data_IF_421215050587
#
_entry.id   IF_421215050587
#
_cell.length_a   1.000
_cell.length_b   1.000
_cell.length_c   1.000
_cell.angle_alpha   90.00
_cell.angle_beta   90.00
_cell.angle_gamma   90.00
#
_symmetry.space_group_name_H-M   'P 1'
#
loop_
_entity.id
_entity.type
_entity.pdbx_description
1 polymer ?
#
# COMPACT_ATOMS: atom_id res chain seq x y z
N UNK A 1 -11.19 -7.79 17.32
CA UNK A 1 -10.50 -8.42 17.54
C UNK A 1 -9.88 -9.26 16.33
N UNK A 2 -10.72 -9.63 15.60
CA UNK A 2 -10.00 -10.60 14.29
C UNK A 2 -9.37 -9.59 12.88
N UNK A 3 -10.06 -8.20 12.89
CA UNK A 3 -9.51 -7.24 12.39
C UNK A 3 -7.82 -6.68 12.90
N UNK A 4 -8.01 -7.26 13.83
CA UNK A 4 -6.77 -6.82 14.90
C UNK A 4 -5.43 -7.90 14.46
N UNK A 5 -5.94 -8.79 14.81
CA UNK A 5 -5.42 -10.07 14.60
C UNK A 5 -4.96 -10.65 12.96
N UNK A 6 -5.50 -9.81 12.16
CA UNK A 6 -5.70 -10.10 10.72
C UNK A 6 -4.07 -8.92 10.58
N UNK A 7 -4.45 -7.89 10.81
CA UNK A 7 -3.19 -6.72 10.59
C UNK A 7 -2.27 -7.41 11.02
N UNK A 8 -1.99 -7.24 12.32
CA UNK A 8 -1.20 -8.65 12.87
C UNK A 8 -0.09 -9.53 12.10
N UNK A 9 -1.01 -10.15 11.39
CA UNK A 9 -0.23 -11.53 10.66
C UNK A 9 0.33 -11.24 9.44
N UNK A 10 -0.84 -10.16 8.93
CA UNK A 10 -0.06 -9.25 7.48
C UNK A 10 1.24 -8.65 7.60
N UNK A 11 1.12 -7.86 8.80
CA UNK A 11 1.94 -6.68 8.72
C UNK A 11 3.08 -6.67 9.64
N UNK A 12 3.41 -8.04 10.70
CA UNK A 12 4.25 -8.23 11.72
C UNK A 12 5.40 -8.89 10.88
N UNK A 13 5.26 -9.65 9.30
CA UNK A 13 6.08 -10.38 9.14
C UNK A 13 7.09 -9.53 8.29
N UNK A 14 5.96 -8.86 7.38
CA UNK A 14 7.36 -7.69 6.74
C UNK A 14 8.30 -6.53 7.36
N UNK A 15 6.97 -6.05 8.40
CA UNK A 15 7.53 -4.68 9.17
C UNK A 15 8.91 -5.14 10.32
N UNK A 16 9.09 -6.64 10.52
CA UNK A 16 9.74 -7.38 11.08
C UNK A 16 11.49 -7.72 10.31
N UNK A 17 11.10 -7.35 8.95
CA UNK A 17 12.01 -7.60 8.12
C UNK A 17 12.99 -6.49 7.65
N UNK A 18 12.30 -5.06 7.49
CA UNK A 18 12.56 -4.18 6.99
C UNK A 18 13.07 -3.37 8.78
N UNK A 19 12.80 -4.11 10.07
CA UNK A 19 13.72 -3.60 10.94
C UNK A 19 14.98 -3.97 11.11
N UNK A 20 15.59 -5.11 10.14
CA UNK A 20 16.61 -5.66 10.36
C UNK A 20 17.20 -4.94 9.79
N UNK A 21 16.84 -4.15 8.53
CA UNK A 21 17.89 -3.96 7.47
C UNK A 21 19.03 -2.76 7.91
N UNK A 22 18.59 -1.64 9.27
CA UNK A 22 18.80 -1.19 9.29
C UNK A 22 20.50 -1.42 9.96
N UNK A 23 20.20 -2.40 10.99
CA UNK A 23 21.38 -3.56 12.03
C UNK A 23 22.20 -3.93 11.23
N UNK A 24 21.64 -4.89 9.96
CA UNK A 24 22.53 -5.45 8.96
C UNK A 24 23.45 -4.10 8.10
N UNK A 25 22.72 -3.39 7.52
CA UNK A 25 23.35 -2.30 7.02
C UNK A 25 24.54 -1.71 7.58
N UNK A 26 24.48 -0.98 8.88
CA UNK A 26 25.17 -0.96 10.14
C UNK A 26 26.83 -1.83 10.19
N UNK A 27 26.17 -3.04 10.55
CA UNK A 27 27.33 -4.16 10.54
C UNK A 27 28.54 -4.31 9.19
N UNK A 28 27.58 -4.46 7.85
CA UNK A 28 28.29 -4.24 6.45
C UNK A 28 29.30 -3.01 6.13
N UNK A 29 29.11 -1.70 6.70
CA UNK A 29 29.18 -0.78 6.29
C UNK A 29 30.27 -0.22 7.55
N UNK A 30 30.34 -0.84 9.13
CA UNK A 30 31.95 -0.41 9.70
C UNK A 30 32.62 -1.39 9.53
N UNK A 31 33.86 -0.69 9.18
CA UNK A 31 35.21 -1.49 8.86
C UNK A 31 36.22 -1.37 10.14
N UNK A 32 35.73 -0.27 11.56
CA UNK A 32 36.62 0.30 12.60
C UNK A 32 35.65 0.72 13.26
N UNK A 33 36.01 1.03 14.67
CA UNK A 33 35.38 1.37 15.54
C UNK A 33 35.23 2.66 16.04
N UNK A 34 36.33 3.79 14.87
CA UNK A 34 36.25 4.74 15.22
C UNK A 34 35.38 5.54 14.32
N UNK A 35 35.42 4.76 13.18
CA UNK A 35 34.38 5.39 12.00
C UNK A 35 32.95 5.05 12.20
N UNK A 36 32.38 4.27 13.14
CA UNK A 36 30.75 3.73 13.48
C UNK A 36 30.20 4.82 13.87
N UNK A 37 31.04 5.79 14.18
CA UNK A 37 29.65 7.18 14.98
C UNK A 37 29.15 7.39 13.32
N UNK A 38 29.79 7.96 12.82
CA UNK A 38 29.89 8.71 11.69
C UNK A 38 28.95 7.74 10.39
N UNK A 39 28.99 6.35 10.07
CA UNK A 39 28.53 5.56 9.64
C UNK A 39 26.87 5.24 10.44
N UNK A 40 26.88 5.45 10.87
CA UNK A 40 25.22 5.16 11.66
C UNK A 40 24.85 6.19 11.75
N UNK A 41 25.27 7.64 12.15
CA UNK A 41 24.87 8.76 11.91
C UNK A 41 24.27 8.68 10.07
N UNK A 42 25.19 8.54 9.63
CA UNK A 42 24.78 8.91 7.88
C UNK A 42 23.86 7.91 7.37
N UNK A 43 23.87 6.41 8.10
CA UNK A 43 22.76 5.89 7.86
C UNK A 43 21.33 6.05 8.20
N UNK A 44 21.50 6.53 9.52
CA UNK A 44 20.04 7.04 9.90
C UNK A 44 19.89 8.41 9.77
N UNK A 45 20.43 9.12 9.13
CA UNK A 45 19.63 10.61 8.58
C UNK A 45 19.12 9.95 6.98
N UNK A 46 20.10 9.32 6.17
CA UNK A 46 19.12 8.56 5.31
C UNK A 46 17.92 7.95 5.36
N UNK A 47 17.94 6.85 6.66
CA UNK A 47 16.36 6.31 6.72
C UNK A 47 15.27 7.51 6.98
N UNK A 48 15.58 8.23 7.35
CA UNK A 48 14.84 10.24 8.24
C UNK A 48 14.50 10.37 6.93
N UNK A 49 15.14 10.96 6.00
CA UNK A 49 14.80 10.92 4.70
C UNK A 49 14.35 10.55 3.98
N UNK A 50 14.71 8.80 3.74
CA UNK A 50 13.99 7.93 3.04
C UNK A 50 12.25 7.36 3.48
N UNK A 51 12.18 7.86 5.22
CA UNK A 51 10.75 7.82 5.56
C UNK A 51 10.40 9.21 5.14
N UNK A 52 10.62 10.62 5.38
CA UNK A 52 9.87 11.41 4.91
C UNK A 52 9.11 11.01 3.30
N UNK A 53 10.03 10.99 2.34
CA UNK A 53 10.03 11.03 1.13
C UNK A 53 8.81 9.48 0.91
N UNK A 54 8.76 8.05 2.03
CA UNK A 54 8.14 7.35 1.44
C UNK A 54 7.17 7.52 2.16
N UNK A 55 6.72 8.26 2.96
CA UNK A 55 5.78 8.63 3.81
C UNK A 55 4.43 9.73 2.76
N UNK A 56 4.89 10.99 2.50
CA UNK A 56 4.33 11.90 1.62
C UNK A 56 4.15 11.70 -0.09
N UNK A 57 5.18 10.75 -0.90
CA UNK A 57 4.84 10.43 -1.83
C UNK A 57 3.86 9.58 -2.20
N UNK A 58 3.83 8.57 -1.45
CA UNK A 58 2.46 7.59 -1.77
C UNK A 58 0.98 8.03 -1.02
N UNK A 59 1.10 9.06 -0.06
CA UNK A 59 0.13 9.88 0.07
C UNK A 59 -0.76 10.80 -0.43
N UNK A 60 0.52 11.29 -1.00
CA UNK A 60 -0.25 12.79 -2.18
C UNK A 60 -0.25 12.55 -3.33
N UNK A 61 0.72 11.56 -3.89
CA UNK A 61 1.09 11.53 -5.42
C UNK A 61 0.32 10.11 -5.82
N UNK A 62 1.13 8.70 -5.31
CA UNK A 62 0.70 7.91 -5.90
C UNK A 62 -0.61 7.03 -5.70
N UNK A 63 -1.02 7.50 -4.40
CA UNK A 63 -2.66 6.45 -4.11
C UNK A 63 -3.81 7.30 -4.56
N UNK A 64 -3.49 9.22 -4.96
CA UNK A 64 -4.36 9.73 -5.45
C UNK A 64 -4.51 9.72 -6.79
N UNK A 65 -3.78 8.98 -7.84
CA UNK A 65 -2.76 9.23 -9.16
C UNK A 65 -3.45 7.72 -9.72
N UNK A 66 -2.84 6.46 -8.94
CA UNK A 66 -2.59 5.12 -9.22
C UNK A 66 -3.55 4.19 -8.68
N UNK A 67 -4.06 4.99 -7.34
CA UNK A 67 -4.60 3.98 -6.29
C UNK A 67 -3.81 3.05 -5.86
N UNK A 68 -4.25 3.14 -4.09
CA UNK A 68 -3.69 1.92 -3.15
C UNK A 68 -2.87 0.29 -3.98
N UNK A 69 -3.64 0.04 -4.14
CA UNK A 69 -3.11 -1.13 -5.60
C UNK A 69 -1.80 -1.51 -5.95
N UNK A 70 -2.05 -0.24 -6.75
CA UNK A 70 -1.04 -0.15 -7.77
C UNK A 70 0.02 0.67 -6.97
N UNK A 71 -0.50 1.57 -5.96
CA UNK A 71 1.00 2.21 -5.21
C UNK A 71 1.84 1.00 -4.62
N UNK A 72 1.06 -0.20 -3.67
CA UNK A 72 1.81 -1.13 -3.67
C UNK A 72 2.88 -1.89 -4.12
N UNK A 73 2.46 -2.29 -5.73
CA UNK A 73 3.22 -2.59 -6.39
C UNK A 73 4.33 -2.38 -6.99
N UNK A 74 4.04 -0.74 -7.41
CA UNK A 74 5.42 -0.17 -7.58
C UNK A 74 6.60 0.02 -5.93
N UNK A 75 5.95 -0.06 -5.64
CA UNK A 75 6.94 0.14 -3.95
C UNK A 75 7.35 -1.21 -4.09
N UNK A 76 6.91 -2.27 -4.33
CA UNK A 76 7.33 -3.74 -4.41
C UNK A 76 8.00 -4.04 -5.00
N UNK A 77 8.11 -3.43 -6.27
CA UNK A 77 8.99 -3.66 -7.82
C UNK A 77 10.20 -2.55 -7.42
N UNK A 78 9.69 -2.05 -6.92
CA UNK A 78 11.20 -1.35 -6.37
C UNK A 78 12.15 -2.09 -5.43
N UNK A 79 11.50 -2.32 -4.19
CA UNK A 79 12.39 -3.41 -3.01
C UNK A 79 12.69 -4.77 -4.34
N UNK A 80 12.50 -5.28 -5.19
CA UNK A 80 12.24 -6.65 -5.64
C UNK A 80 14.09 -6.25 -6.70
N UNK A 81 13.85 -4.57 -7.28
CA UNK A 81 14.99 -4.55 -8.66
C UNK A 81 16.08 -4.27 -7.34
N UNK A 82 15.72 -3.85 -6.24
CA UNK A 82 17.26 -3.43 -5.41
C UNK A 82 17.61 -4.45 -4.94
N UNK A 83 16.89 -5.70 -4.08
CA UNK A 83 16.96 -6.69 -4.02
C UNK A 83 17.86 -7.58 -5.48
N UNK A 84 17.49 -7.76 -6.47
CA UNK A 84 17.76 -7.96 -7.34
C UNK A 84 19.45 -7.60 -7.56
N UNK A 85 19.30 -6.68 -7.74
CA UNK A 85 20.72 -5.61 -8.23
C UNK A 85 21.73 -6.05 -7.18
N UNK A 86 21.53 -6.11 -5.82
CA UNK A 86 22.30 -6.73 -4.48
C UNK A 86 22.59 -7.99 -4.79
N UNK A 87 21.38 -8.89 -4.78
CA UNK A 87 21.97 -10.44 -4.98
C UNK A 87 22.73 -10.77 -6.15
N UNK A 88 22.72 -10.13 -7.57
CA UNK A 88 23.17 -9.99 -8.86
C UNK A 88 25.36 -9.47 -8.61
N UNK A 89 25.23 -8.35 -7.74
CA UNK A 89 26.27 -7.60 -7.73
C UNK A 89 27.29 -8.30 -6.42
N UNK A 90 26.51 -9.10 -5.79
CA UNK A 90 27.15 -9.65 -4.56
C UNK A 90 27.47 -11.09 -5.22
N UNK A 91 29.02 -11.25 -5.29
CA UNK A 91 29.09 -12.70 -5.82
C UNK A 91 28.98 -13.82 -4.94
N UNK A 92 28.05 -13.68 -4.46
CA UNK A 92 27.01 -14.71 -3.06
C UNK A 92 26.73 -15.98 -4.23
N UNK A 93 26.60 -16.98 -3.22
CA UNK A 93 26.89 -18.47 -4.15
C UNK A 93 25.57 -18.53 -4.53
N UNK A 94 25.30 -19.46 -5.71
CA UNK A 94 24.35 -19.78 -6.30
C UNK A 94 23.11 -20.52 -5.46
N UNK A 95 23.28 -20.67 -4.72
CA UNK A 95 22.13 -21.37 -3.84
C UNK A 95 21.43 -20.10 -2.84
N UNK A 96 21.88 -19.05 -3.18
CA UNK A 96 20.85 -18.05 -2.41
C UNK A 96 20.02 -17.82 -3.70
N UNK A 97 20.50 -17.72 -4.91
CA UNK A 97 20.03 -17.07 -6.13
C UNK A 97 19.00 -17.97 -6.82
N UNK A 98 18.55 -19.27 -6.22
CA UNK A 98 17.50 -20.18 -6.16
C UNK A 98 16.15 -19.09 -5.94
N UNK A 99 16.13 -18.82 -5.16
CA UNK A 99 15.45 -17.84 -4.17
C UNK A 99 14.61 -16.64 -5.15
N UNK A 100 15.05 -16.06 -5.95
CA UNK A 100 15.45 -15.16 -6.91
C UNK A 100 13.64 -14.91 -7.81
N UNK A 101 14.32 -16.19 -8.97
CA UNK A 101 12.87 -16.24 -9.45
C UNK A 101 11.19 -16.94 -8.85
N UNK A 102 11.38 -17.26 -7.52
CA UNK A 102 10.10 -17.40 -6.79
C UNK A 102 9.55 -15.69 -6.67
N UNK A 103 10.81 -15.05 -6.03
CA UNK A 103 10.41 -13.89 -5.68
C UNK A 103 9.33 -12.98 -7.04
N UNK A 104 10.20 -12.86 -8.31
CA UNK A 104 9.72 -12.89 -9.27
C UNK A 104 7.86 -13.09 -9.63
N UNK A 105 8.17 -14.48 -9.27
CA UNK A 105 7.17 -15.49 -9.68
C UNK A 105 5.83 -15.01 -8.90
N UNK A 106 6.06 -14.66 -7.89
CA UNK A 106 4.98 -14.30 -6.88
C UNK A 106 4.79 -12.90 -7.14
N UNK A 107 5.56 -11.86 -7.30
CA UNK A 107 5.38 -10.58 -7.78
C UNK A 107 4.51 -10.48 -8.96
N UNK A 108 4.96 -11.45 -9.84
CA UNK A 108 4.27 -11.23 -11.27
C UNK A 108 2.36 -11.54 -10.68
N UNK A 109 2.38 -12.91 -10.24
CA UNK A 109 1.24 -13.36 -9.49
C UNK A 109 0.37 -12.11 -9.25
N UNK A 110 1.26 -11.49 -7.95
CA UNK A 110 0.77 -10.27 -7.66
C UNK A 110 0.25 -9.08 -8.59
N UNK A 111 0.78 -8.98 -9.46
CA UNK A 111 0.69 -8.15 -10.30
C UNK A 111 -0.60 -7.86 -11.32
N UNK A 112 -0.75 -9.44 -11.88
CA UNK A 112 -2.06 -10.22 -12.40
C UNK A 112 -3.07 -9.84 -11.58
N UNK A 113 -3.29 -10.58 -10.22
CA UNK A 113 -4.38 -10.31 -9.36
C UNK A 113 -4.39 -8.92 -8.79
N UNK A 114 -3.58 -8.07 -8.30
CA UNK A 114 -3.73 -6.69 -7.86
C UNK A 114 -4.12 -5.74 -8.96
N UNK A 115 -4.03 -6.25 -9.95
CA UNK A 115 -4.54 -4.63 -11.13
C UNK A 115 -6.07 -4.69 -11.19
N UNK A 116 -6.70 -5.18 -10.58
CA UNK A 116 -7.95 -5.46 -10.45
C UNK A 116 -8.27 -4.33 -9.30
N UNK A 117 -9.10 -2.94 -9.63
CA UNK A 117 -8.99 -1.99 -8.68
C UNK A 117 -9.83 -1.86 -8.06
N UNK A 118 -10.49 -2.87 -8.23
CA UNK A 118 -12.25 -3.37 -7.51
C UNK A 118 -12.14 -3.95 -6.16
N UNK A 119 -11.85 -3.48 -4.96
CA UNK A 119 -11.80 -3.59 -3.78
C UNK A 119 -12.91 -4.69 -3.03
N UNK A 120 -13.84 -3.72 -3.82
CA UNK A 120 -15.79 -4.23 -2.97
C UNK A 120 -16.25 -5.58 -4.04
N UNK A 121 -15.30 -6.47 -4.46
CA UNK A 121 -15.89 -7.81 -5.50
C UNK A 121 -17.09 -8.26 -5.06
N UNK A 122 -17.56 -8.07 -4.03
CA UNK A 122 -19.16 -9.29 -3.13
C UNK A 122 -19.82 -8.15 -3.36
N UNK A 123 -19.64 -6.90 -3.40
CA UNK A 123 -20.47 -5.84 -3.48
C UNK A 123 -21.51 -6.00 -4.91
N UNK A 124 -22.65 -6.55 -4.93
CA UNK A 124 -23.21 -6.43 -5.91
C UNK A 124 -23.86 -4.59 -6.49
N UNK A 125 -24.46 -4.36 -7.78
CA UNK A 125 -25.07 -3.19 -7.83
C UNK A 125 -24.03 -1.80 -7.32
N UNK A 126 -22.79 -1.92 -7.46
CA UNK A 126 -21.87 -1.46 -7.56
C UNK A 126 -21.38 -0.59 -8.71
N UNK A 127 -21.21 0.71 -9.04
CA UNK A 127 -21.85 1.45 -10.49
C UNK A 127 -20.26 1.88 -10.43
N UNK A 128 -19.96 2.94 -9.27
CA UNK A 128 -18.47 3.37 -9.00
C UNK A 128 -17.76 2.71 -7.91
N UNK A 129 -16.47 3.29 -8.21
CA UNK A 129 -15.74 2.45 -7.29
C UNK A 129 -14.09 3.43 -7.04
N UNK A 130 -13.77 4.07 -6.50
CA UNK A 130 -12.39 4.63 -6.57
C UNK A 130 -11.71 5.31 -5.05
N UNK A 131 -10.52 5.71 -5.55
CA UNK A 131 -9.78 6.40 -3.88
C UNK A 131 -9.61 7.73 -4.24
N UNK A 132 -9.95 8.41 -3.69
CA UNK A 132 -9.38 10.01 -3.14
C UNK A 132 -8.62 10.27 -2.30
N UNK A 133 -7.50 11.03 -2.48
CA UNK A 133 -6.67 12.16 -1.30
C UNK A 133 -6.94 11.39 0.41
N UNK A 134 -8.23 11.59 0.80
CA UNK A 134 -8.75 11.19 2.18
C UNK A 134 -9.76 10.12 2.28
N UNK A 135 -10.62 9.85 1.33
CA UNK A 135 -11.60 8.57 1.25
C UNK A 135 -11.34 7.30 0.55
N UNK A 136 -11.83 6.32 0.68
CA UNK A 136 -12.75 5.69 -0.51
C UNK A 136 -13.90 5.90 -0.79
N UNK A 137 -14.23 5.97 -2.35
CA UNK A 137 -15.47 6.81 -2.70
C UNK A 137 -16.39 4.82 -3.38
N UNK A 138 -17.36 4.72 -2.74
CA UNK A 138 -18.42 3.93 -3.53
C UNK A 138 -20.07 4.50 -3.99
N UNK A 139 -20.13 4.43 -5.08
CA UNK A 139 -21.33 4.53 -5.65
C UNK A 139 -22.39 3.14 -5.96
N UNK A 140 -23.34 3.33 -5.29
CA UNK A 140 -24.30 2.13 -5.69
C UNK A 140 -25.30 2.58 -6.31
N UNK A 141 -25.58 1.78 -7.34
CA UNK A 141 -27.32 1.58 -7.87
C UNK A 141 -27.96 1.07 -7.85
N UNK A 142 -29.25 1.91 -7.12
CA UNK A 142 -30.43 0.33 -7.40
C UNK A 142 -31.54 0.69 -7.88
N UNK A 143 -32.75 0.07 -8.15
CA UNK A 143 -34.02 0.52 -8.80
C UNK A 143 -34.25 1.82 -8.31
N UNK A 144 -34.16 2.19 -6.74
CA UNK A 144 -34.98 3.27 -6.36
C UNK A 144 -34.43 4.25 -5.74
N UNK A 145 -32.72 4.05 -5.68
CA UNK A 145 -31.71 5.71 -5.37
C UNK A 145 -30.28 4.89 -6.03
N UNK A 146 -29.61 5.73 -5.98
CA UNK A 146 -28.27 6.12 -5.77
C UNK A 146 -27.60 6.73 -4.39
N UNK A 147 -26.56 6.15 -3.97
CA UNK A 147 -26.09 6.08 -2.89
C UNK A 147 -24.74 6.32 -2.88
N UNK A 148 -24.19 7.42 -2.46
CA UNK A 148 -22.42 7.70 -2.46
C UNK A 148 -21.73 7.34 -0.90
N UNK A 149 -21.26 6.41 -0.79
CA UNK A 149 -20.09 6.04 0.39
C UNK A 149 -19.04 6.42 0.65
N UNK A 150 -17.97 7.00 1.89
CA UNK A 150 -17.17 7.21 1.38
C UNK A 150 -16.24 6.04 2.47
N UNK A 151 -16.62 5.06 2.50
CA UNK A 151 -16.61 3.78 3.40
C UNK A 151 -16.76 2.53 2.83
N UNK A 152 -16.54 1.41 3.54
CA UNK A 152 -16.52 -0.20 2.18
C UNK A 152 -18.15 0.03 2.84
N UNK A 153 -18.55 -0.23 3.88
CA UNK A 153 -20.20 -0.55 4.62
C UNK A 153 -20.80 0.33 5.07
N UNK A 154 -20.17 1.43 5.71
CA UNK A 154 -20.68 2.35 6.99
C UNK A 154 -20.41 3.80 6.54
N UNK A 155 -20.76 4.52 5.40
CA UNK A 155 -20.50 5.49 5.53
C UNK A 155 -21.04 6.22 3.97
N UNK A 156 -22.49 5.97 4.71
CA UNK A 156 -23.65 6.82 3.40
C UNK A 156 -23.52 8.22 3.55
N UNK A 157 -22.83 9.25 2.29
CA UNK A 157 -22.54 10.24 2.32
C UNK A 157 -23.58 11.34 1.97
N UNK A 158 -24.11 10.47 0.89
CA UNK A 158 -25.68 11.20 0.33
C UNK A 158 -26.43 9.89 -0.14
N UNK A 159 -27.89 10.18 -0.67
CA UNK A 159 -28.84 9.35 -1.31
C UNK A 159 -29.39 10.17 -2.13
N UNK A 160 -29.54 9.83 -3.37
CA UNK A 160 -30.49 10.50 -4.13
C UNK A 160 -31.49 8.87 -4.57
N UNK A 161 -32.97 9.60 -4.78
CA UNK A 161 -33.72 8.88 -4.33
C UNK A 161 -34.33 9.11 -5.96
N UNK A 162 -34.48 8.18 -6.82
CA UNK A 162 -34.92 8.01 -8.53
C UNK A 162 -36.38 8.70 -8.60
N UNK A 163 -36.99 8.61 -7.61
CA UNK A 163 -38.22 9.21 -7.84
C UNK A 163 -38.93 10.47 -7.02
N UNK A 164 -37.34 11.36 -7.02
CA UNK A 164 -37.54 12.64 -6.80
C UNK A 164 -38.29 13.01 -5.27
N UNK A 165 -38.56 12.48 -4.84
CA UNK A 165 -38.97 12.26 -3.28
C UNK A 165 -37.13 12.83 -2.60
N UNK A 166 -37.80 13.87 -1.48
CA UNK A 166 -37.00 13.69 -0.15
C UNK A 166 -36.51 12.90 0.74
N UNK A 167 -35.24 12.46 1.01
CA UNK A 167 -34.80 11.11 1.78
C UNK A 167 -35.08 11.62 3.14
N UNK A 168 -35.68 13.20 3.64
CA UNK A 168 -35.51 13.79 5.38
C UNK A 168 -34.12 13.89 5.86
N UNK A 169 -33.25 13.87 4.97
CA UNK A 169 -31.66 13.59 6.02
C UNK A 169 -30.76 14.88 5.36
N UNK A 170 -30.02 14.70 6.33
CA UNK A 170 -29.34 16.02 5.79
C UNK A 170 -29.15 16.32 4.90
N UNK A 171 -28.45 16.14 4.25
CA UNK A 171 -27.91 15.75 2.07
C UNK A 171 -28.76 16.46 1.47
N UNK A 172 -30.38 16.18 1.67
CA UNK A 172 -31.06 16.92 1.36
C UNK A 172 -31.14 18.50 1.01
N UNK A 173 -30.11 19.15 1.79
CA UNK A 173 -30.38 20.48 1.57
C UNK A 173 -28.92 20.99 0.81
N UNK A 174 -28.99 20.02 0.35
CA UNK A 174 -27.62 20.38 -0.60
C UNK A 174 -27.68 19.91 -2.03
N UNK A 175 -29.12 19.89 -2.50
CA UNK A 175 -29.47 19.92 -3.86
C UNK A 175 -29.95 21.22 -4.61
#
# INVERSE_FOLDING_TARGET
IAAFAACMIIFVFPLFLLGTVTPCLVKYSVDSLNENGKTVGYLNASNTIGSIIGTFVPTFISIPTVGTSITFLIFAGILLTLSAVYFISSKISMMKIKKLPIAILIFILSCVFGHNGSFAFWQNNLTYEGESVYNYLQVYEDDKQIALSTNVIFGIQSVYLKDGTLTGMYYDYAL
#
